data_IF_630147760499
#
_entry.id   IF_630147760499
#
_cell.length_a   1.000
_cell.length_b   1.000
_cell.length_c   1.000
_cell.angle_alpha   90.00
_cell.angle_beta   90.00
_cell.angle_gamma   90.00
#
_symmetry.space_group_name_H-M   'P 1'
#
loop_
_entity.id
_entity.type
_entity.pdbx_description
1 polymer ?
#
# COMPACT_ATOMS: atom_id res chain seq x y z
N UNK A 1 14.26 26.95 -43.71
CA UNK A 1 13.25 26.78 -43.01
C UNK A 1 12.86 25.64 -42.16
N UNK A 2 14.04 25.84 -40.72
CA UNK A 2 13.78 25.00 -39.93
C UNK A 2 12.07 24.19 -39.35
N UNK A 3 12.36 22.74 -39.87
CA UNK A 3 11.67 21.91 -39.34
C UNK A 3 11.48 22.02 -37.96
N UNK A 4 10.52 22.60 -37.33
CA UNK A 4 10.31 22.15 -35.83
C UNK A 4 9.44 20.92 -36.15
N UNK A 5 10.36 20.29 -35.80
CA UNK A 5 9.97 18.82 -34.71
C UNK A 5 8.64 19.03 -34.15
N UNK A 6 6.88 18.34 -34.18
CA UNK A 6 6.46 18.75 -33.32
C UNK A 6 6.34 17.61 -32.20
N UNK A 7 6.66 18.69 -31.25
CA UNK A 7 6.27 18.02 -29.98
C UNK A 7 5.30 16.48 -29.57
N UNK A 8 5.71 15.65 -29.54
CA UNK A 8 4.38 14.83 -29.32
C UNK A 8 3.35 15.54 -28.22
N UNK A 9 2.25 15.71 -29.07
CA UNK A 9 1.11 16.21 -27.59
C UNK A 9 1.40 15.48 -26.21
N UNK A 10 1.27 16.32 -25.31
CA UNK A 10 1.35 15.08 -24.03
C UNK A 10 0.10 14.67 -23.65
N UNK A 11 -0.13 13.40 -23.83
CA UNK A 11 -1.13 12.00 -23.95
C UNK A 11 -2.24 12.59 -23.00
N UNK A 12 -3.35 12.99 -23.14
CA UNK A 12 -4.26 13.58 -22.22
C UNK A 12 -5.23 12.32 -21.38
N UNK A 13 -5.05 11.88 -20.43
CA UNK A 13 -5.87 10.68 -19.65
C UNK A 13 -6.82 11.26 -18.58
N UNK A 14 -8.10 10.25 -18.50
CA UNK A 14 -8.95 10.93 -17.84
C UNK A 14 -9.07 9.52 -16.99
N UNK A 15 -8.44 9.09 -16.41
CA UNK A 15 -8.59 8.05 -15.56
C UNK A 15 -10.37 7.87 -14.37
N UNK A 16 -10.80 6.92 -14.46
CA UNK A 16 -12.13 6.91 -13.30
C UNK A 16 -11.41 5.95 -12.25
N UNK A 17 -10.42 5.60 -12.06
CA UNK A 17 -9.94 5.15 -10.68
C UNK A 17 -8.43 5.74 -10.76
N UNK A 18 -7.93 6.40 -9.85
CA UNK A 18 -6.80 7.18 -9.50
C UNK A 18 -5.53 6.72 -8.49
N UNK A 19 -4.86 5.58 -8.67
CA UNK A 19 -3.87 4.94 -7.96
C UNK A 19 -2.83 5.99 -7.64
N UNK A 20 -3.19 7.07 -6.51
CA UNK A 20 -2.57 7.91 -5.82
C UNK A 20 -1.36 6.93 -4.67
N UNK A 21 -0.06 7.40 -5.30
CA UNK A 21 1.14 6.42 -4.74
C UNK A 21 1.72 5.27 -5.12
N UNK A 22 1.47 4.85 -5.89
CA UNK A 22 2.98 3.83 -7.03
C UNK A 22 4.24 4.36 -7.30
N UNK A 23 4.57 5.76 -7.20
CA UNK A 23 5.35 5.87 -7.75
C UNK A 23 5.60 6.93 -6.30
N UNK A 24 5.53 7.20 -5.62
CA UNK A 24 5.72 7.99 -4.22
C UNK A 24 4.92 7.88 -3.22
N UNK A 25 4.93 7.79 -1.93
CA UNK A 25 4.16 7.80 -0.89
C UNK A 25 3.73 9.41 -0.63
N UNK A 26 2.71 9.57 -1.51
CA UNK A 26 1.82 11.16 -1.33
C UNK A 26 1.31 11.01 -0.32
N UNK A 27 0.59 10.55 0.33
CA UNK A 27 0.06 10.56 1.86
C UNK A 27 1.41 11.24 3.12
N UNK A 28 2.08 10.53 2.77
CA UNK A 28 3.64 10.77 3.62
C UNK A 28 4.24 12.33 3.40
N UNK A 29 4.33 12.29 1.75
CA UNK A 29 5.60 13.65 1.50
C UNK A 29 5.09 14.61 0.82
N UNK A 30 3.75 14.27 0.33
CA UNK A 30 3.07 15.15 -0.63
C UNK A 30 1.70 15.15 -0.98
N UNK A 31 1.26 15.35 0.61
CA UNK A 31 -0.21 15.43 0.79
C UNK A 31 -0.59 16.93 0.17
N UNK A 32 -0.25 17.84 0.55
CA UNK A 32 -0.27 19.46 0.27
C UNK A 32 -0.55 19.47 -1.34
N UNK A 33 0.45 18.93 -1.84
CA UNK A 33 0.67 19.06 -2.77
C UNK A 33 -0.33 18.68 -4.08
N UNK A 34 -1.27 17.23 -3.36
CA UNK A 34 -1.82 16.53 -3.55
C UNK A 34 -3.45 17.05 -4.01
N UNK A 35 -3.42 17.36 -2.69
CA UNK A 35 -4.76 18.76 -2.32
C UNK A 35 -4.92 19.76 -3.53
N UNK A 36 -3.48 20.29 -3.59
CA UNK A 36 -3.87 21.57 -4.71
C UNK A 36 -4.00 21.05 -5.67
N UNK A 37 -3.66 20.24 -6.44
CA UNK A 37 -3.73 18.90 -7.37
C UNK A 37 -5.33 18.72 -8.07
N UNK A 38 -5.81 18.01 -7.01
CA UNK A 38 -7.37 18.00 -6.61
C UNK A 38 -8.34 19.31 -7.49
N UNK A 39 -8.04 20.65 -6.53
CA UNK A 39 -8.44 21.15 -6.47
C UNK A 39 -8.35 21.90 -8.08
N UNK A 40 -7.01 21.68 -8.67
CA UNK A 40 -6.94 22.32 -9.53
C UNK A 40 -7.69 21.26 -10.83
N UNK A 41 -8.11 20.09 -10.89
CA UNK A 41 -8.85 19.41 -11.22
C UNK A 41 -7.98 18.34 -12.56
N UNK A 42 -6.93 18.42 -11.56
CA UNK A 42 -5.58 17.73 -12.68
C UNK A 42 -4.14 17.86 -12.46
N UNK A 43 -3.08 17.06 -13.15
CA UNK A 43 -1.80 17.08 -12.92
C UNK A 43 -1.26 16.50 -14.24
N UNK A 44 0.45 17.36 -14.15
CA UNK A 44 0.82 16.41 -15.39
C UNK A 44 2.06 15.23 -14.51
N UNK A 45 1.97 14.23 -15.16
CA UNK A 45 2.93 13.22 -14.82
C UNK A 45 3.62 12.83 -15.63
N UNK A 46 4.90 12.53 -15.12
CA UNK A 46 6.50 11.67 -15.40
C UNK A 46 6.27 10.12 -15.56
N UNK A 47 6.41 9.78 -16.88
CA UNK A 47 6.46 7.86 -16.31
C UNK A 47 8.28 7.85 -15.68
N UNK A 48 8.52 7.30 -14.29
CA UNK A 48 9.71 7.33 -13.92
C UNK A 48 10.17 6.69 -14.54
N UNK A 49 9.81 5.32 -15.18
CA UNK A 49 10.81 4.57 -16.52
C UNK A 49 11.05 4.93 -18.00
N UNK A 50 10.59 5.78 -17.63
CA UNK A 50 10.59 6.38 -19.53
C UNK A 50 10.04 8.32 -19.30
N UNK A 51 11.12 9.45 -18.57
CA UNK A 51 11.45 10.34 -18.62
C UNK A 51 10.61 11.53 -19.63
N UNK A 52 11.07 10.99 -20.97
CA UNK A 52 10.28 11.38 -22.31
C UNK A 52 8.90 11.20 -22.49
N UNK A 53 8.19 10.17 -21.66
CA UNK A 53 6.94 10.34 -21.95
C UNK A 53 6.07 11.05 -20.45
N UNK A 54 5.59 12.73 -20.67
CA UNK A 54 4.86 13.21 -19.45
C UNK A 54 3.49 13.11 -20.06
N UNK A 55 2.57 13.14 -19.80
CA UNK A 55 1.12 12.74 -19.61
C UNK A 55 0.76 13.83 -18.80
N UNK A 56 -0.74 14.47 -19.59
CA UNK A 56 -1.36 15.31 -18.44
C UNK A 56 -2.80 14.39 -18.06
N UNK A 57 -2.48 14.68 -16.79
CA UNK A 57 -3.94 13.75 -15.87
C UNK A 57 -5.07 14.59 -15.89
N UNK A 58 -6.33 14.81 -16.47
CA UNK A 58 -7.37 15.20 -15.53
C UNK A 58 -8.30 14.40 -15.23
N UNK A 59 -8.43 15.05 -13.94
CA UNK A 59 -9.50 14.29 -12.95
C UNK A 59 -10.98 14.32 -13.07
N UNK A 60 -11.54 14.68 -14.25
CA UNK A 60 -12.98 15.54 -14.67
C UNK A 60 -13.45 13.66 -15.05
N UNK A 61 -13.04 12.80 -15.06
CA UNK A 61 -14.04 11.21 -15.07
C UNK A 61 -13.75 10.67 -14.13
N UNK A 62 -12.15 11.40 -12.54
CA UNK A 62 -12.16 10.44 -11.14
C UNK A 62 -13.13 10.45 -10.39
N UNK A 63 -13.43 8.96 -10.31
CA UNK A 63 -14.69 8.62 -9.53
C UNK A 63 -13.85 8.13 -8.07
N UNK A 64 -13.26 7.26 -8.53
CA UNK A 64 -12.47 6.51 -7.02
C UNK A 64 -10.97 7.04 -6.68
N UNK A 65 -10.27 7.20 -5.58
CA UNK A 65 -8.54 7.11 -5.20
C UNK A 65 -8.57 6.41 -4.23
N UNK A 66 -7.48 5.80 -4.65
CA UNK A 66 -6.85 4.80 -3.62
C UNK A 66 -5.45 5.26 -3.71
N UNK A 67 -5.36 5.68 -2.43
CA UNK A 67 -4.19 5.82 -1.57
C UNK A 67 -3.51 5.02 -1.08
N UNK A 68 -2.12 4.76 -1.00
CA UNK A 68 -0.91 3.87 -0.45
C UNK A 68 -0.07 4.83 0.09
N UNK A 69 0.13 4.09 1.63
CA UNK A 69 0.91 5.05 2.42
C UNK A 69 1.21 4.08 3.61
N UNK A 70 2.66 4.52 3.86
CA UNK A 70 3.36 3.51 5.14
C UNK A 70 3.18 4.61 6.35
N UNK A 71 2.31 5.86 5.97
CA UNK A 71 2.36 7.10 6.95
C UNK A 71 1.38 7.97 6.57
N UNK A 72 0.02 8.21 6.40
CA UNK A 72 -1.28 9.06 5.72
C UNK A 72 -0.88 10.10 6.56
N UNK A 73 -0.50 10.47 7.40
CA UNK A 73 -0.68 11.74 8.43
C UNK A 73 -1.25 13.03 8.04
N UNK A 74 -0.09 12.95 6.79
CA UNK A 74 -0.38 14.22 6.03
C UNK A 74 -1.61 14.31 5.71
N UNK A 75 -2.86 13.46 5.64
CA UNK A 75 -3.79 13.61 4.60
C UNK A 75 -4.86 13.52 5.75
N UNK A 76 -4.71 13.47 7.13
CA UNK A 76 -5.68 13.63 8.26
C UNK A 76 -5.95 14.93 8.00
N UNK A 77 -5.10 16.05 8.18
CA UNK A 77 -6.02 17.10 7.80
C UNK A 77 -7.06 17.72 6.83
N UNK A 78 -6.96 17.11 6.05
CA UNK A 78 -7.60 17.00 4.34
C UNK A 78 -8.79 16.09 3.97
N UNK A 79 -8.98 15.22 5.15
CA UNK A 79 -10.11 14.33 5.08
C UNK A 79 -11.88 15.00 5.32
N UNK A 80 -11.37 15.67 5.59
CA UNK A 80 -13.09 16.67 5.37
C UNK A 80 -13.05 17.24 3.98
N UNK A 81 -12.15 17.60 3.45
CA UNK A 81 -12.33 18.39 1.93
C UNK A 81 -12.50 17.21 1.40
N UNK A 82 -11.64 15.74 0.99
CA UNK A 82 -11.44 14.76 0.33
C UNK A 82 -12.94 14.15 0.31
N UNK A 83 -13.45 14.28 1.36
CA UNK A 83 -14.93 13.47 1.34
C UNK A 83 -15.93 14.50 0.83
N UNK A 84 -16.54 15.86 1.01
CA UNK A 84 -16.86 17.09 0.05
C UNK A 84 -16.25 17.19 -1.19
N UNK A 85 -15.15 16.63 -1.33
CA UNK A 85 -14.95 16.81 -3.14
C UNK A 85 -15.63 16.13 -4.20
N UNK A 86 -16.40 15.15 -3.57
CA UNK A 86 -17.26 13.88 -4.59
C UNK A 86 -16.79 13.19 -4.77
N UNK A 87 -15.26 12.79 -4.48
CA UNK A 87 -14.28 11.72 -5.00
C UNK A 87 -14.70 10.57 -3.15
N UNK A 88 -14.89 9.19 -4.22
CA UNK A 88 -14.92 8.10 -3.26
C UNK A 88 -13.27 8.18 -2.99
N UNK A 89 -12.89 7.29 -1.81
CA UNK A 89 -11.49 6.76 -1.34
C UNK A 89 -11.30 6.04 -0.36
N UNK A 90 -10.07 4.94 -0.61
CA UNK A 90 -10.26 4.32 0.53
C UNK A 90 -8.46 4.11 0.49
N UNK A 91 -7.59 3.57 1.76
CA UNK A 91 -6.44 3.71 1.98
C UNK A 91 -5.97 1.81 1.57
N UNK A 92 -5.10 1.62 1.54
CA UNK A 92 -3.92 0.80 1.42
C UNK A 92 -2.96 1.40 2.30
N UNK A 93 -2.88 0.63 3.51
CA UNK A 93 -1.75 0.85 4.52
C UNK A 93 -0.53 0.05 5.09
N UNK A 94 -0.16 0.27 4.81
CA UNK A 94 1.60 -0.54 4.80
C UNK A 94 1.64 -0.42 6.44
N UNK A 95 1.49 -1.46 7.14
CA UNK A 95 2.08 -1.77 8.50
C UNK A 95 2.62 -3.13 8.99
N UNK A 96 4.06 -2.71 9.24
CA UNK A 96 4.72 -3.93 9.28
C UNK A 96 5.19 -3.40 11.05
N UNK A 97 5.62 -4.21 11.80
CA UNK A 97 7.07 -4.30 12.64
C UNK A 97 7.79 -5.21 12.65
N UNK A 98 9.37 -3.87 12.04
CA UNK A 98 10.26 -4.02 11.63
C UNK A 98 11.47 -3.08 11.98
N UNK A 99 10.55 -2.46 13.61
CA UNK A 99 11.44 -1.46 14.34
C UNK A 99 13.21 -2.09 14.75
N UNK A 100 13.01 -3.54 15.37
CA UNK A 100 14.26 -4.79 15.81
C UNK A 100 14.97 -4.49 15.10
N UNK A 101 14.57 -4.49 13.73
CA UNK A 101 15.29 -5.25 12.55
C UNK A 101 15.79 -4.08 11.52
N UNK A 102 15.16 -3.07 12.19
CA UNK A 102 15.55 -1.67 11.06
C UNK A 102 15.21 -1.33 9.14
N UNK A 103 14.75 -2.69 9.12
CA UNK A 103 14.35 -2.32 7.68
C UNK A 103 13.25 -1.34 7.02
N UNK A 104 12.55 -0.63 7.71
CA UNK A 104 12.02 0.72 7.40
C UNK A 104 12.35 1.91 7.71
N UNK A 105 13.22 2.35 7.73
CA UNK A 105 13.85 3.28 8.48
C UNK A 105 13.76 4.51 7.86
N UNK A 106 13.35 5.79 8.96
CA UNK A 106 12.30 6.89 8.72
C UNK A 106 10.99 7.20 8.85
N UNK A 107 10.62 5.96 9.59
CA UNK A 107 9.26 5.80 10.08
C UNK A 107 9.22 6.34 11.65
N UNK A 108 7.94 6.58 11.41
CA UNK A 108 7.89 6.71 12.97
C UNK A 108 7.84 5.39 14.31
N UNK A 109 7.24 5.84 14.95
CA UNK A 109 7.60 4.32 15.81
C UNK A 109 6.38 3.71 15.78
N UNK A 110 6.53 2.29 16.31
CA UNK A 110 5.29 1.36 15.90
C UNK A 110 3.41 1.76 16.72
N UNK A 111 4.39 2.37 17.79
CA UNK A 111 2.69 2.50 18.68
C UNK A 111 2.10 4.05 18.00
N UNK A 112 3.25 4.77 17.23
CA UNK A 112 2.67 6.23 17.02
C UNK A 112 2.27 5.40 15.25
N UNK A 113 2.48 4.65 14.85
CA UNK A 113 1.93 4.07 13.21
C UNK A 113 0.47 3.67 13.81
N UNK A 114 0.57 2.52 14.95
CA UNK A 114 -1.11 2.06 15.29
C UNK A 114 -1.90 3.22 15.48
N UNK A 115 -1.09 4.49 15.98
CA UNK A 115 -2.44 5.07 16.70
C UNK A 115 -3.48 5.95 15.66
N UNK A 116 -2.18 6.52 14.36
CA UNK A 116 -2.39 6.97 13.14
C UNK A 116 -3.22 5.87 12.61
N UNK A 117 -3.24 4.43 12.21
CA UNK A 117 -4.08 4.00 11.83
C UNK A 117 -5.85 3.96 12.41
N UNK A 118 -5.23 3.52 13.43
CA UNK A 118 -6.72 3.82 14.76
C UNK A 118 -7.67 5.22 13.86
N UNK A 119 -6.87 6.07 14.33
CA UNK A 119 -7.34 7.19 13.90
C UNK A 119 -8.15 7.76 12.54
N UNK A 120 -7.19 7.47 11.72
CA UNK A 120 -7.80 7.26 10.41
C UNK A 120 -8.78 6.45 10.14
N UNK A 121 -8.91 4.94 11.12
CA UNK A 121 -10.09 4.08 10.64
C UNK A 121 -11.39 4.88 11.49
N UNK A 122 -11.23 5.44 12.31
CA UNK A 122 -12.15 5.71 13.08
C UNK A 122 -12.71 7.11 12.19
N UNK A 123 -12.11 7.53 11.83
CA UNK A 123 -12.70 8.54 10.88
C UNK A 123 -13.60 7.97 9.46
N UNK A 124 -12.95 7.21 8.75
CA UNK A 124 -13.46 7.17 7.55
C UNK A 124 -14.18 5.22 7.93
N UNK A 125 -14.21 5.06 9.14
CA UNK A 125 -15.08 3.67 8.57
C UNK A 125 -13.92 2.34 8.45
N UNK A 126 -13.60 1.13 8.90
CA UNK A 126 -13.24 0.03 8.53
C UNK A 126 -13.05 -1.01 7.82
N UNK A 127 -13.89 -0.60 6.90
CA UNK A 127 -14.42 -1.04 5.31
C UNK A 127 -13.48 -0.15 4.48
N UNK A 128 -12.71 1.34 5.02
CA UNK A 128 -11.89 2.47 4.03
C UNK A 128 -9.98 2.14 4.07
N UNK A 129 -9.78 1.27 4.98
CA UNK A 129 -8.54 1.20 5.61
C UNK A 129 -8.34 -0.31 5.95
N UNK A 130 -7.42 -0.87 4.41
CA UNK A 130 -7.16 -1.92 3.93
C UNK A 130 -5.93 -2.15 4.52
N UNK A 131 -5.58 -2.71 5.79
CA UNK A 131 -4.41 -3.41 6.45
C UNK A 131 -3.25 -4.21 5.27
N UNK A 132 -2.15 -3.53 5.47
CA UNK A 132 -1.58 -3.99 4.46
C UNK A 132 0.21 -4.37 5.44
N UNK A 133 -0.18 -5.89 5.52
CA UNK A 133 1.53 -6.50 6.01
C UNK A 133 2.36 -7.08 5.00
N UNK A 134 2.86 -6.25 4.03
CA UNK A 134 3.69 -6.22 2.66
C UNK A 134 4.69 -5.06 2.62
N UNK A 135 5.82 -5.59 2.46
CA UNK A 135 6.69 -7.24 2.04
C UNK A 135 6.32 -7.54 3.92
N UNK A 136 6.30 -8.82 3.29
CA UNK A 136 7.12 -9.96 4.68
C UNK A 136 8.91 -9.93 4.12
N UNK A 137 9.12 -10.02 5.17
CA UNK A 137 11.14 -9.81 4.98
C UNK A 137 11.61 -10.84 6.27
N UNK A 138 12.31 -12.08 6.18
CA UNK A 138 13.07 -12.57 6.56
C UNK A 138 14.47 -12.47 6.44
N UNK A 139 14.98 -11.93 8.02
CA UNK A 139 16.52 -11.69 8.38
C UNK A 139 17.21 -12.72 8.91
N UNK A 140 18.64 -12.39 9.25
CA UNK A 140 19.27 -13.47 9.95
C UNK A 140 18.50 -13.38 11.59
N UNK A 141 17.99 -12.40 11.88
CA UNK A 141 16.82 -12.24 13.25
C UNK A 141 15.65 -12.37 12.71
N UNK A 142 14.96 -12.43 12.24
CA UNK A 142 13.71 -12.92 11.96
C UNK A 142 13.33 -13.78 10.85
N UNK A 143 12.75 -15.08 11.45
CA UNK A 143 12.32 -16.28 10.83
C UNK A 143 10.44 -16.03 10.56
N UNK A 144 10.40 -16.78 9.88
CA UNK A 144 8.41 -17.28 10.03
C UNK A 144 8.09 -17.24 11.36
N UNK A 145 8.49 -17.59 12.36
CA UNK A 145 7.88 -18.17 13.99
C UNK A 145 7.71 -16.34 14.17
N UNK A 146 9.03 -15.78 14.34
CA UNK A 146 8.88 -14.43 14.68
C UNK A 146 8.08 -13.21 14.06
N UNK A 147 7.85 -13.72 12.54
CA UNK A 147 6.61 -12.45 11.96
C UNK A 147 5.05 -13.26 12.28
N UNK A 148 5.15 -14.66 12.03
CA UNK A 148 3.62 -14.54 12.64
C UNK A 148 3.23 -13.99 14.23
N UNK A 149 4.55 -14.14 15.18
CA UNK A 149 4.52 -13.34 16.18
C UNK A 149 3.88 -11.85 16.42
N UNK A 150 4.73 -11.12 15.21
CA UNK A 150 4.58 -9.98 15.05
C UNK A 150 3.26 -9.56 14.22
N UNK A 151 3.01 -10.57 13.50
CA UNK A 151 1.56 -10.37 12.75
C UNK A 151 -0.07 -10.45 14.25
N UNK A 152 0.58 -11.26 14.86
CA UNK A 152 -0.58 -11.45 16.07
C UNK A 152 -0.79 -10.54 16.70
N UNK A 153 0.38 -9.61 17.39
CA UNK A 153 0.58 -8.64 18.17
C UNK A 153 -0.44 -7.48 17.42
N UNK A 154 -0.26 -7.28 15.77
CA UNK A 154 -0.51 -6.36 14.88
C UNK A 154 -2.30 -6.64 14.66
N UNK A 155 -2.54 -7.64 14.39
CA UNK A 155 -3.79 -8.00 14.32
C UNK A 155 -4.68 -7.89 15.41
N UNK A 156 -4.00 -8.23 16.93
CA UNK A 156 -4.93 -7.91 17.70
C UNK A 156 -5.32 -6.38 18.19
N UNK A 157 -4.74 -5.75 17.82
CA UNK A 157 -4.79 -4.14 17.83
C UNK A 157 -5.30 -3.31 16.88
N UNK A 158 -5.58 -3.85 15.24
CA UNK A 158 -5.96 -3.40 14.33
C UNK A 158 -7.24 -4.00 13.84
N UNK A 159 -6.96 -5.70 14.36
CA UNK A 159 -8.52 -6.02 13.44
C UNK A 159 -9.90 -5.33 13.72
N UNK A 160 -10.48 -4.67 15.17
CA UNK A 160 -11.53 -3.80 15.15
C UNK A 160 -11.53 -2.60 13.98
N UNK A 161 -10.32 -2.29 13.47
CA UNK A 161 -10.21 -0.82 12.74
C UNK A 161 -10.30 -1.42 11.15
N UNK A 162 -9.85 -2.42 11.02
CA UNK A 162 -10.25 -3.12 9.08
C UNK A 162 -10.70 -4.58 9.42
N UNK A 163 -11.08 -4.73 8.15
CA UNK A 163 -12.02 -5.61 7.58
C UNK A 163 -11.17 -6.76 6.50
N UNK A 164 -9.77 -6.26 6.05
CA UNK A 164 -9.02 -6.83 5.02
C UNK A 164 -7.47 -7.10 5.85
N UNK A 165 -6.99 -8.07 5.51
CA UNK A 165 -5.44 -7.89 5.65
C UNK A 165 -4.62 -8.08 4.38
N UNK A 166 -4.10 -7.55 4.01
CA UNK A 166 -3.14 -8.03 2.46
C UNK A 166 -1.76 -8.08 2.96
N UNK A 167 -0.89 -9.19 2.51
CA UNK A 167 0.28 -9.45 2.54
C UNK A 167 1.03 -9.91 0.93
N UNK A 168 2.47 -9.95 1.49
CA UNK A 168 3.10 -10.75 0.12
C UNK A 168 4.34 -10.88 0.78
N UNK A 169 5.02 -11.57 0.12
CA UNK A 169 6.70 -11.89 -0.22
C UNK A 169 7.44 -11.18 -0.19
N UNK A 170 8.80 -10.60 0.30
CA UNK A 170 9.35 -9.66 -0.89
C UNK A 170 10.55 -10.03 -1.62
N UNK A 171 10.63 -10.07 -2.85
CA UNK A 171 11.09 -10.26 -4.10
C UNK A 171 12.25 -9.50 -3.88
N UNK A 172 13.64 -10.06 -3.34
CA UNK A 172 14.97 -9.27 -3.50
C UNK A 172 15.50 -9.51 -4.84
N UNK A 173 15.51 -10.47 -4.91
CA UNK A 173 17.06 -10.89 -6.36
C UNK A 173 16.57 -10.48 -7.54
N UNK A 174 14.97 -10.36 -7.34
CA UNK A 174 14.22 -9.76 -9.19
C UNK A 174 14.79 -7.96 -8.70
N UNK A 175 14.80 -7.14 -7.55
CA UNK A 175 15.10 -5.77 -7.33
C UNK A 175 16.06 -5.55 -7.03
N UNK A 176 17.97 -4.79 -8.18
CA UNK A 176 18.97 -5.00 -7.40
C UNK A 176 19.02 -3.74 -6.57
N UNK A 177 18.01 -3.10 -6.93
CA UNK A 177 17.49 -1.58 -6.05
C UNK A 177 17.68 -2.28 -4.19
N UNK A 178 16.70 -3.21 -4.06
CA UNK A 178 16.32 -3.70 -3.29
C UNK A 178 17.52 -4.56 -2.25
N UNK A 179 17.84 -4.99 -3.12
CA UNK A 179 18.82 -5.96 -2.28
C UNK A 179 20.54 -5.19 -1.81
N UNK A 180 20.77 -4.10 -2.83
CA UNK A 180 22.23 -2.81 -2.35
C UNK A 180 21.28 -1.68 -1.47
N UNK A 181 20.00 -1.71 -1.72
CA UNK A 181 19.88 -1.12 0.15
C UNK A 181 19.97 -1.76 1.30
N UNK A 182 19.25 -3.28 1.21
CA UNK A 182 19.50 -4.14 2.52
C UNK A 182 21.15 -4.26 2.97
N UNK A 183 21.90 -4.45 1.83
CA UNK A 183 23.43 -4.28 2.03
C UNK A 183 24.08 -3.52 2.60
N UNK A 184 23.59 -2.28 2.01
CA UNK A 184 24.24 -1.42 2.34
C UNK A 184 23.63 -0.77 4.32
N UNK A 185 22.43 -1.27 4.40
CA UNK A 185 21.86 -0.65 5.93
C UNK A 185 22.36 -2.33 6.55
N UNK A 186 22.80 -3.00 6.36
CA UNK A 186 23.86 -3.82 6.91
C UNK A 186 22.84 -5.49 7.54
N UNK A 187 21.30 -5.42 6.59
CA UNK A 187 20.09 -6.07 7.17
C UNK A 187 20.14 -7.42 5.93
N UNK A 188 20.70 -8.74 6.31
CA UNK A 188 20.77 -9.48 6.44
C UNK A 188 19.79 -10.35 6.04
N UNK A 189 18.58 -10.12 4.64
CA UNK A 189 17.53 -10.38 4.38
C UNK A 189 17.76 -11.70 3.03
N UNK A 190 16.59 -12.42 3.20
CA UNK A 190 16.47 -13.63 2.10
C UNK A 190 15.10 -13.46 1.92
N UNK A 191 14.92 -14.16 0.73
CA UNK A 191 13.61 -14.65 -0.22
C UNK A 191 13.03 -15.51 0.99
N UNK A 192 11.47 -15.63 0.99
CA UNK A 192 11.00 -16.51 1.33
C UNK A 192 10.98 -18.19 0.64
N UNK A 193 11.07 -19.59 0.71
CA UNK A 193 11.39 -20.56 0.44
C UNK A 193 9.18 -21.38 0.19
N UNK A 194 8.81 -21.86 -1.03
CA UNK A 194 8.06 -22.12 -0.65
C UNK A 194 7.11 -22.78 0.65
N UNK A 195 7.78 -23.56 0.91
CA UNK A 195 7.88 -24.70 2.55
C UNK A 195 7.62 -23.26 3.40
N UNK A 196 7.94 -21.96 3.56
CA UNK A 196 8.39 -20.97 4.29
C UNK A 196 6.83 -20.40 4.07
N UNK A 197 7.03 -20.19 2.78
CA UNK A 197 5.14 -19.73 2.46
C UNK A 197 4.16 -20.05 2.96
N UNK A 198 4.13 -21.67 2.98
CA UNK A 198 2.87 -22.61 3.63
C UNK A 198 2.91 -22.24 4.98
N UNK A 199 4.13 -22.12 5.67
CA UNK A 199 4.26 -22.38 6.57
C UNK A 199 3.40 -20.87 7.78
N UNK A 200 3.89 -19.86 7.06
CA UNK A 200 3.45 -18.97 7.05
C UNK A 200 2.06 -18.17 6.95
N UNK A 201 1.33 -18.68 6.13
CA UNK A 201 -0.03 -18.64 5.52
C UNK A 201 -0.93 -19.23 6.53
N UNK A 202 -0.43 -20.87 6.74
CA UNK A 202 -1.52 -21.66 7.80
C UNK A 202 -0.94 -20.68 9.20
N UNK A 203 -0.13 -19.99 9.72
CA UNK A 203 -0.06 -19.79 10.85
C UNK A 203 -1.05 -17.89 10.89
N UNK A 204 -0.80 -17.51 10.19
CA UNK A 204 -1.57 -16.43 9.67
C UNK A 204 -2.65 -16.62 9.43
N UNK A 205 -3.54 -17.51 8.56
CA UNK A 205 -4.77 -18.27 9.18
C UNK A 205 -5.48 -18.25 10.58
N UNK A 206 -4.49 -19.44 11.44
CA UNK A 206 -5.37 -19.73 12.65
C UNK A 206 -5.23 -18.67 13.41
N UNK A 207 -3.95 -17.22 13.43
CA UNK A 207 -4.09 -16.11 13.81
C UNK A 207 -5.62 -15.02 13.75
N UNK A 208 -5.85 -15.41 12.33
CA UNK A 208 -7.09 -14.44 11.67
C UNK A 208 -8.50 -15.21 12.41
N UNK A 209 -8.67 -16.53 12.82
CA UNK A 209 -9.85 -17.35 13.16
C UNK A 209 -10.43 -15.90 14.69
N UNK A 210 -9.45 -15.56 15.38
CA UNK A 210 -9.77 -14.73 16.06
C UNK A 210 -10.29 -13.36 15.45
N UNK A 211 -9.77 -12.92 14.18
CA UNK A 211 -10.00 -11.52 14.04
C UNK A 211 -11.38 -10.94 12.96
N UNK A 212 -11.59 -12.25 12.08
CA UNK A 212 -12.62 -12.04 10.94
C UNK A 212 -12.21 -11.47 10.13
N UNK A 213 -10.52 -11.28 9.79
CA UNK A 213 -10.56 -10.22 8.67
C UNK A 213 -10.32 -11.02 7.31
N UNK A 214 -10.61 -10.54 5.98
CA UNK A 214 -10.43 -11.30 5.12
C UNK A 214 -9.05 -11.46 4.54
N UNK A 215 -8.38 -12.71 4.64
CA UNK A 215 -6.97 -12.64 3.97
C UNK A 215 -6.96 -12.77 2.85
N UNK A 216 -6.10 -11.73 2.18
CA UNK A 216 -5.30 -11.88 0.61
C UNK A 216 -4.05 -11.69 0.37
N UNK A 217 -3.38 -12.35 -0.85
CA UNK A 217 -2.08 -11.85 -1.40
C UNK A 217 -1.99 -10.94 -2.16
N UNK A 218 -0.81 -10.32 -2.17
CA UNK A 218 -0.89 -9.25 -2.92
C UNK A 218 0.24 -9.69 -4.40
N UNK A 219 0.08 -10.40 -5.77
CA UNK A 219 0.57 -10.45 -6.63
C UNK A 219 1.64 -12.19 -6.77
N UNK A 220 1.13 -12.52 -5.98
CA UNK A 220 1.74 -13.98 -5.42
C UNK A 220 1.57 -15.00 -6.73
N UNK A 221 2.71 -15.76 -6.79
CA UNK A 221 2.49 -16.93 -7.70
C UNK A 221 2.12 -18.10 -7.03
N UNK A 222 2.27 -18.16 -5.75
CA UNK A 222 2.38 -19.34 -4.68
C UNK A 222 0.22 -19.17 -4.66
N UNK A 223 -0.31 -20.43 -4.99
CA UNK A 223 -1.66 -20.81 -4.57
C UNK A 223 -2.27 -21.14 -3.54
N UNK A 224 -2.07 -19.48 -2.57
CA UNK A 224 -2.95 -20.25 -1.17
C UNK A 224 -4.43 -20.51 -0.74
N UNK A 225 -4.99 -20.19 -2.36
CA UNK A 225 -6.36 -20.59 -1.74
C UNK A 225 -7.07 -22.03 -1.04
N UNK A 226 -6.48 -22.99 -1.34
CA UNK A 226 -6.63 -23.93 0.03
C UNK A 226 -6.66 -23.70 1.42
N UNK A 227 -6.33 -22.35 2.09
CA UNK A 227 -6.28 -21.89 2.59
C UNK A 227 -7.07 -20.58 3.13
N UNK A 228 -8.09 -20.65 2.07
CA UNK A 228 -8.84 -19.69 2.24
C UNK A 228 -8.48 -18.08 1.80
N UNK A 229 -7.49 -18.03 0.88
CA UNK A 229 -6.62 -16.98 1.17
C UNK A 229 -6.77 -16.49 -0.57
N UNK A 230 -7.24 -15.17 -0.76
CA UNK A 230 -7.94 -14.77 -2.25
C UNK A 230 -6.85 -14.46 -2.58
N UNK A 231 -6.47 -13.77 -4.13
CA UNK A 231 -5.57 -13.30 -4.64
C UNK A 231 -5.95 -11.91 -4.81
N UNK A 232 -5.41 -10.42 -3.91
CA UNK A 232 -5.44 -9.61 -4.27
C UNK A 232 -5.69 -8.88 -5.49
N UNK A 233 -6.06 -7.89 -5.48
CA UNK A 233 -5.56 -6.64 -6.81
C UNK A 233 -5.78 -5.67 -5.84
N UNK A 234 -4.47 -4.62 -6.32
CA UNK A 234 -3.65 -3.57 -6.07
C UNK A 234 -5.40 -2.53 -5.27
N UNK A 235 -5.95 -2.54 -7.01
CA UNK A 235 -6.93 -1.66 -7.17
C UNK A 235 -8.02 -2.49 -7.42
N UNK A 236 -8.73 -2.53 -6.06
CA UNK A 236 -9.76 -3.62 -5.71
C UNK A 236 -11.30 -3.50 -6.08
N UNK A 237 -11.95 -3.58 -7.52
CA UNK A 237 -13.26 -3.03 -7.99
C UNK A 237 -14.27 -3.81 -7.43
N UNK A 238 -13.98 -5.48 -6.88
CA UNK A 238 -15.25 -5.53 -5.73
C UNK A 238 -15.16 -4.81 -4.50
N UNK A 239 -14.31 -4.43 -4.05
CA UNK A 239 -14.07 -3.54 -2.76
C UNK A 239 -14.85 -1.87 -3.02
N UNK A 240 -15.00 -1.60 -4.16
CA UNK A 240 -15.37 -0.22 -4.70
C UNK A 240 -16.70 -0.24 -5.30
N UNK A 241 -16.99 -1.68 -5.45
CA UNK A 241 -18.65 -2.04 -5.84
C UNK A 241 -19.12 -1.96 -4.41
N UNK A 242 -18.45 -2.64 -3.53
CA UNK A 242 -19.24 -3.32 -2.21
C UNK A 242 -19.29 -2.01 -1.13
N UNK A 243 -18.40 -0.77 -1.40
CA UNK A 243 -18.38 0.49 -0.85
C UNK A 243 -19.24 1.43 -1.40
N UNK A 244 -19.35 1.26 -2.94
CA UNK A 244 -20.05 2.48 -3.48
C UNK A 244 -20.93 1.78 -4.31
N UNK A 245 -21.92 0.89 -4.52
CA UNK A 245 -22.68 0.37 -5.49
C UNK A 245 -23.67 1.15 -6.53
#
# INVERSE_FOLDING_TARGET
MADRKRQPEPGLVQPVVLSASRATDIPAFYADWFMNRLRAGGFQWTNPFRPSQVQTVSLAQTRVIVFWSKHPAGLLAHLDELTRSGFHFYFQYTLNDYEAEGCEPGLPPLADRIDLFRRLADRLGPDRVVWRLDPLLLTDRCGVPELLDKAARLAMRLAPYTRKLVFSFADIERYPGVRRNLARAGIAAREFVPAEMEEFARGLVAINRGSGLALATCAEQVDLSSHGIVHNRCVDGELMARLWP
#
